data_IF_678173005244
#
_entry.id   IF_678173005244
#
_cell.length_a   1.000
_cell.length_b   1.000
_cell.length_c   1.000
_cell.angle_alpha   90.00
_cell.angle_beta   90.00
_cell.angle_gamma   90.00
#
_symmetry.space_group_name_H-M   'P 1'
#
loop_
_entity.id
_entity.type
_entity.pdbx_description
1 polymer ?
#
# COMPACT_ATOMS: atom_id res chain seq x y z
N UNK A 1 7.16 22.54 1.88
CA UNK A 1 7.00 21.63 3.13
C UNK A 1 6.19 22.06 3.64
N UNK A 2 4.98 21.54 4.41
CA UNK A 2 3.50 21.81 4.64
C UNK A 2 3.89 20.99 6.57
N UNK A 3 4.08 22.66 7.39
CA UNK A 3 3.82 21.96 8.99
C UNK A 3 2.37 21.38 9.22
N UNK A 4 1.44 21.33 8.49
CA UNK A 4 0.57 21.19 8.71
C UNK A 4 0.44 19.34 9.14
N UNK A 5 1.51 18.72 8.29
CA UNK A 5 1.09 17.24 8.17
C UNK A 5 1.78 17.04 8.92
N UNK A 6 3.12 17.40 10.28
CA UNK A 6 4.36 16.87 11.35
C UNK A 6 3.06 17.42 11.98
N UNK A 7 2.24 18.60 12.10
CA UNK A 7 1.53 18.69 13.46
C UNK A 7 0.35 17.45 13.36
N UNK A 8 0.07 17.07 12.07
CA UNK A 8 -0.99 15.79 12.15
C UNK A 8 -0.24 14.38 12.27
N UNK A 9 1.12 14.19 12.04
CA UNK A 9 1.68 13.17 12.77
C UNK A 9 1.91 12.85 14.18
N UNK A 10 2.18 14.20 14.34
CA UNK A 10 2.40 14.41 16.32
C UNK A 10 1.39 14.39 17.16
N UNK A 11 -0.32 14.20 16.18
CA UNK A 11 -1.66 14.52 16.64
C UNK A 11 -1.76 12.85 17.03
N UNK A 12 -1.30 11.86 15.73
CA UNK A 12 -1.46 10.52 15.94
C UNK A 12 -0.50 9.77 16.81
N UNK A 13 0.56 10.19 17.39
CA UNK A 13 1.22 10.06 18.53
C UNK A 13 0.68 9.79 19.79
N UNK A 14 0.17 10.99 19.83
CA UNK A 14 -1.26 11.46 20.80
C UNK A 14 -1.63 10.96 21.27
N UNK A 15 -2.73 11.01 20.01
CA UNK A 15 -4.16 10.16 20.18
C UNK A 15 -4.37 9.61 19.25
N UNK A 16 -3.96 8.55 19.36
CA UNK A 16 -4.13 7.66 17.92
C UNK A 16 -5.67 7.07 17.23
N UNK A 17 -5.78 7.10 16.21
CA UNK A 17 -6.90 6.94 16.09
C UNK A 17 -7.39 5.10 15.93
N UNK A 18 -8.46 5.29 16.28
CA UNK A 18 -9.19 3.93 16.83
C UNK A 18 -8.03 2.30 16.30
N UNK A 19 -8.17 1.79 17.65
CA UNK A 19 -7.15 0.60 17.08
C UNK A 19 -7.81 -0.05 16.09
N UNK A 20 -9.05 -0.17 16.05
CA UNK A 20 -9.63 -1.12 14.59
C UNK A 20 -8.93 -0.67 13.33
N UNK A 21 -9.19 0.69 12.96
CA UNK A 21 -8.39 1.30 11.85
C UNK A 21 -7.16 1.04 11.65
N UNK A 22 -6.32 1.31 12.70
CA UNK A 22 -4.88 0.92 12.97
C UNK A 22 -4.73 -0.74 12.40
N UNK A 23 -5.63 -1.71 13.23
CA UNK A 23 -5.20 -3.07 12.55
C UNK A 23 -6.17 -3.88 11.91
N UNK A 24 -7.25 -3.17 11.22
CA UNK A 24 -7.17 -2.90 9.98
C UNK A 24 -6.45 -2.69 8.24
N UNK A 25 -5.82 -1.52 8.78
CA UNK A 25 -4.27 -1.10 7.94
C UNK A 25 -3.43 -2.16 7.82
N UNK A 26 -2.82 -2.02 8.86
CA UNK A 26 -1.78 -3.52 9.30
C UNK A 26 -1.95 -4.91 9.21
N UNK A 27 -3.78 -4.83 8.91
CA UNK A 27 -3.73 -6.54 8.40
C UNK A 27 -3.63 -6.46 6.93
N UNK A 28 -4.36 -5.26 6.35
CA UNK A 28 -4.05 -5.01 4.48
C UNK A 28 -2.83 -5.42 4.50
N UNK A 29 -1.67 -4.16 4.88
CA UNK A 29 -0.34 -3.91 4.96
C UNK A 29 0.36 -5.25 4.88
N UNK A 30 0.19 -6.17 5.71
CA UNK A 30 0.73 -7.89 5.75
C UNK A 30 0.07 -8.47 5.19
N UNK A 31 -1.24 -8.73 4.24
CA UNK A 31 -1.55 -9.32 3.74
C UNK A 31 -0.93 -8.81 2.12
N UNK A 32 -0.81 -7.35 1.62
CA UNK A 32 -0.16 -7.14 0.88
C UNK A 32 1.60 -7.75 0.60
N UNK A 33 2.12 -7.74 1.50
CA UNK A 33 3.56 -7.70 1.60
C UNK A 33 3.62 -9.83 2.06
N UNK A 34 2.93 -10.41 2.12
CA UNK A 34 2.57 -11.47 1.95
C UNK A 34 2.32 -12.43 0.75
N UNK A 35 1.37 -11.15 0.47
CA UNK A 35 1.54 -11.69 -1.55
C UNK A 35 2.92 -11.20 -2.33
N UNK A 36 3.40 -9.71 -1.86
CA UNK A 36 4.38 -9.67 -2.51
C UNK A 36 5.32 -10.58 -2.68
N UNK A 37 5.94 -11.26 -1.02
CA UNK A 37 6.67 -12.30 -0.84
C UNK A 37 6.36 -13.46 -1.66
N UNK A 38 5.63 -13.78 -2.09
CA UNK A 38 5.20 -15.19 -2.71
C UNK A 38 5.34 -14.87 -4.08
N UNK A 39 5.00 -13.45 -4.77
CA UNK A 39 5.49 -13.27 -5.58
C UNK A 39 6.77 -13.73 -6.52
N UNK A 40 7.32 -12.73 -5.55
CA UNK A 40 9.13 -13.04 -5.35
C UNK A 40 9.40 -14.61 -5.32
N UNK A 41 9.29 -15.28 -4.70
CA UNK A 41 9.81 -16.51 -4.42
C UNK A 41 9.32 -17.17 -5.31
N UNK A 42 7.72 -17.05 -5.71
CA UNK A 42 7.48 -18.35 -6.75
C UNK A 42 7.41 -17.98 -8.43
N UNK A 43 7.79 -16.71 -8.29
CA UNK A 43 7.78 -16.21 -9.99
C UNK A 43 5.90 -15.72 -10.18
N UNK A 44 6.27 -15.01 -11.03
CA UNK A 44 4.57 -14.47 -11.69
C UNK A 44 3.96 -15.34 -12.88
N UNK A 45 3.11 -15.86 -12.70
CA UNK A 45 2.81 -16.98 -14.09
C UNK A 45 2.39 -15.86 -15.71
N UNK A 46 2.74 -16.22 -16.45
CA UNK A 46 2.57 -15.23 -17.61
C UNK A 46 0.96 -15.26 -17.97
N UNK A 47 0.23 -15.93 -17.25
CA UNK A 47 -1.19 -16.07 -17.14
C UNK A 47 -2.05 -14.44 -16.60
N UNK A 48 -1.25 -14.56 -15.53
CA UNK A 48 -1.65 -13.16 -14.40
C UNK A 48 -0.82 -12.40 -15.00
N UNK A 49 -0.22 -11.81 -15.49
CA UNK A 49 0.68 -11.27 -16.41
C UNK A 49 -0.03 -9.68 -16.93
N UNK A 50 -0.65 -8.73 -16.24
CA UNK A 50 -1.68 -7.77 -17.27
C UNK A 50 -1.08 -7.84 -18.39
N UNK A 51 -1.58 -7.44 -19.51
CA UNK A 51 -1.30 -6.75 -20.76
C UNK A 51 -1.65 -5.49 -20.29
N UNK A 52 -0.05 -4.89 -20.76
CA UNK A 52 0.90 -3.33 -20.70
C UNK A 52 -0.49 -2.99 -21.50
N UNK A 53 -0.85 -2.00 -20.84
CA UNK A 53 -1.50 -0.77 -22.29
C UNK A 53 -0.35 -0.12 -22.77
N UNK A 54 0.06 -0.48 -23.23
CA UNK A 54 0.75 0.48 -24.78
C UNK A 54 -0.28 1.27 -25.24
N UNK A 55 -1.09 2.47 -24.81
CA UNK A 55 -1.76 3.33 -24.68
C UNK A 55 -1.17 4.71 -23.96
N UNK A 56 0.36 5.34 -24.45
CA UNK A 56 0.30 6.47 -24.24
C UNK A 56 -0.40 6.68 -25.40
N UNK A 57 -1.71 7.12 -25.05
CA UNK A 57 -2.85 8.31 -26.17
C UNK A 57 -1.69 9.10 -26.83
N UNK A 58 -1.42 9.80 -28.20
CA UNK A 58 -0.76 10.33 -28.76
C UNK A 58 -1.57 11.90 -28.15
N UNK A 59 -1.16 12.69 -27.60
CA UNK A 59 -1.43 14.18 -27.03
C UNK A 59 0.03 14.87 -28.47
#
# INVERSE_FOLDING_TARGET
MNLFWLLRMARWVRQPPSEGAVRFVLAIMALCLVLFAVERIWGWPEMLTPNSPSGRAPW
#
